data_IF_537071585265
#
_entry.id   IF_537071585265
#
_cell.length_a   1.000
_cell.length_b   1.000
_cell.length_c   1.000
_cell.angle_alpha   90.00
_cell.angle_beta   90.00
_cell.angle_gamma   90.00
#
_symmetry.space_group_name_H-M   'P 1'
#
loop_
_entity.id
_entity.type
_entity.pdbx_description
1 polymer ?
#
# COMPACT_ATOMS: atom_id res chain seq x y z
N UNK A 1 -30.07 -25.82 -22.03
CA UNK A 1 -28.88 -24.81 -21.36
C UNK A 1 -28.90 -23.87 -22.14
N UNK A 2 -29.54 -23.31 -23.40
CA UNK A 2 -29.62 -22.05 -24.11
C UNK A 2 -30.56 -21.24 -24.07
N UNK A 3 -32.22 -21.53 -23.55
CA UNK A 3 -33.17 -21.25 -23.27
C UNK A 3 -33.34 -20.54 -21.68
N UNK A 4 -32.14 -21.07 -20.82
CA UNK A 4 -32.22 -20.43 -19.29
C UNK A 4 -31.35 -19.26 -19.24
N UNK A 5 -30.54 -18.53 -20.22
CA UNK A 5 -29.56 -17.46 -20.37
C UNK A 5 -30.68 -16.46 -20.70
N UNK A 6 -32.17 -16.78 -20.87
CA UNK A 6 -32.82 -15.71 -21.40
C UNK A 6 -33.94 -14.64 -20.63
N UNK A 7 -33.32 -14.73 -19.10
CA UNK A 7 -34.41 -14.57 -18.31
C UNK A 7 -33.39 -14.50 -16.84
N UNK A 8 -31.91 -13.64 -17.26
CA UNK A 8 -31.18 -13.18 -16.02
C UNK A 8 -32.11 -11.87 -15.03
N UNK A 9 -32.53 -11.92 -14.67
CA UNK A 9 -32.88 -10.68 -13.85
C UNK A 9 -31.92 -10.17 -12.88
N UNK A 10 -31.67 -8.72 -12.78
CA UNK A 10 -29.94 -8.46 -12.23
C UNK A 10 -30.46 -8.92 -10.01
N UNK A 11 -29.35 -9.33 -9.66
CA UNK A 11 -29.90 -9.39 -7.82
C UNK A 11 -30.77 -7.90 -7.73
N UNK A 12 -31.71 -8.34 -6.89
CA UNK A 12 -32.48 -7.21 -6.41
C UNK A 12 -33.21 -7.80 -5.19
N UNK A 13 -34.11 -7.08 -4.10
CA UNK A 13 -34.25 -7.22 -2.97
C UNK A 13 -35.38 -5.74 -2.97
N UNK A 14 -36.30 -6.23 -3.98
CA UNK A 14 -37.50 -4.88 -3.66
C UNK A 14 -38.48 -4.66 -2.33
N UNK A 15 -38.64 -5.67 -1.90
CA UNK A 15 -38.85 -5.23 -0.51
C UNK A 15 -38.27 -4.97 0.71
N UNK A 16 -36.75 -4.84 0.64
CA UNK A 16 -35.72 -4.26 1.48
C UNK A 16 -35.62 -2.95 0.97
N UNK A 17 -36.01 -2.92 -0.36
CA UNK A 17 -35.40 -1.26 -0.59
C UNK A 17 -36.79 -0.71 -0.36
N UNK A 18 -38.13 -1.13 -0.27
CA UNK A 18 -39.07 -0.35 0.42
C UNK A 18 -39.19 -0.27 1.75
N UNK A 19 -38.81 -0.99 2.41
CA UNK A 19 -38.69 -1.59 3.70
C UNK A 19 -36.90 -0.15 4.47
N UNK A 20 -36.02 0.17 3.73
CA UNK A 20 -35.40 1.33 3.50
C UNK A 20 -36.01 2.93 3.21
N UNK A 21 -36.53 3.09 2.42
CA UNK A 21 -37.81 4.10 2.18
C UNK A 21 -38.24 4.42 2.92
N UNK A 22 -39.24 3.41 3.57
CA UNK A 22 -40.08 3.64 4.84
C UNK A 22 -40.02 4.00 5.62
N UNK A 23 -38.80 3.77 6.46
CA UNK A 23 -38.02 3.57 7.61
C UNK A 23 -37.65 5.19 7.85
N UNK A 24 -37.19 5.52 6.60
CA UNK A 24 -36.40 6.86 6.74
C UNK A 24 -37.71 7.72 6.72
N UNK A 25 -38.77 7.55 6.34
CA UNK A 25 -40.00 8.45 6.39
C UNK A 25 -40.84 8.60 7.53
N UNK A 26 -40.05 7.39 8.85
CA UNK A 26 -40.96 7.27 10.01
C UNK A 26 -40.00 7.90 10.69
N UNK A 27 -38.64 7.71 10.60
CA UNK A 27 -37.39 8.02 11.65
C UNK A 27 -36.60 8.57 11.19
N UNK A 28 -36.50 9.89 11.95
CA UNK A 28 -35.17 10.79 11.43
C UNK A 28 -33.56 10.33 11.42
N UNK A 29 -33.57 9.33 12.15
CA UNK A 29 -32.42 8.80 12.37
C UNK A 29 -32.14 7.56 11.79
N UNK A 30 -33.22 6.76 10.68
CA UNK A 30 -33.25 6.16 9.89
C UNK A 30 -32.32 6.54 8.69
N UNK A 31 -32.65 7.77 8.70
CA UNK A 31 -31.98 8.83 7.50
C UNK A 31 -30.28 8.42 7.72
N UNK A 32 -29.62 9.06 8.58
CA UNK A 32 -28.36 8.99 9.11
C UNK A 32 -27.53 7.60 8.19
N UNK A 33 -28.71 6.25 9.28
CA UNK A 33 -28.62 4.91 9.40
C UNK A 33 -27.61 4.43 7.73
N UNK A 34 -28.95 4.88 6.94
CA UNK A 34 -28.88 4.47 5.58
C UNK A 34 -28.22 5.26 4.66
N UNK A 35 -27.90 6.15 4.89
CA UNK A 35 -27.09 7.21 4.24
C UNK A 35 -25.42 7.07 4.41
N UNK A 36 -25.40 6.30 5.49
CA UNK A 36 -24.08 5.75 5.85
C UNK A 36 -23.83 4.41 4.69
N UNK A 37 -25.02 3.94 4.45
CA UNK A 37 -24.74 2.41 3.82
C UNK A 37 -24.81 2.24 2.47
N UNK A 38 -25.57 3.28 2.19
CA UNK A 38 -26.09 3.18 0.35
C UNK A 38 -26.10 4.89 -0.30
N UNK A 39 -25.95 4.56 -1.00
CA UNK A 39 -26.10 5.64 -2.39
C UNK A 39 -27.47 5.63 -3.22
N UNK A 40 -27.71 6.54 -4.01
CA UNK A 40 -28.53 6.39 -4.83
C UNK A 40 -28.43 5.26 -6.33
N UNK A 41 -27.24 5.09 -6.45
CA UNK A 41 -27.34 3.74 -7.33
C UNK A 41 -27.33 2.53 -6.59
N UNK A 42 -27.24 2.26 -5.51
CA UNK A 42 -27.88 1.07 -5.28
C UNK A 42 -29.39 0.29 -5.11
N UNK A 43 -29.93 1.32 -5.49
CA UNK A 43 -31.53 0.86 -5.28
C UNK A 43 -31.76 0.37 -6.90
N UNK A 44 -31.90 -1.05 -6.85
CA UNK A 44 -32.15 -1.47 -8.23
C UNK A 44 -33.35 -0.87 -8.96
N UNK A 45 -34.68 -0.16 -8.32
CA UNK A 45 -35.86 0.59 -8.55
C UNK A 45 -35.11 2.01 -8.50
N UNK A 46 -35.73 2.84 -9.66
CA UNK A 46 -34.68 4.13 -10.01
C UNK A 46 -35.45 5.18 -9.21
N UNK A 47 -37.16 4.56 -8.69
CA UNK A 47 -38.09 5.77 -7.98
C UNK A 47 -37.50 5.48 -6.96
N UNK A 48 -37.16 4.41 -5.75
CA UNK A 48 -36.41 4.32 -4.16
C UNK A 48 -35.09 5.12 -4.35
N UNK A 49 -34.13 5.33 -5.61
CA UNK A 49 -33.06 6.09 -5.53
C UNK A 49 -33.14 7.32 -5.31
N UNK A 50 -34.58 7.45 -6.10
CA UNK A 50 -34.70 9.19 -6.71
C UNK A 50 -35.89 9.63 -4.94
N UNK A 51 -36.73 9.07 -4.48
CA UNK A 51 -36.62 9.29 -3.02
C UNK A 51 -35.77 8.95 -2.01
N UNK A 52 -34.69 8.45 -1.93
CA UNK A 52 -33.79 8.40 -0.58
C UNK A 52 -33.03 9.30 -1.37
N UNK A 53 -32.32 10.24 -2.48
CA UNK A 53 -31.93 10.99 -2.58
C UNK A 53 -32.68 12.46 -2.21
N UNK A 54 -34.13 12.41 -2.54
CA UNK A 54 -34.55 13.73 -1.81
C UNK A 54 -35.03 13.63 -0.19
N UNK A 55 -35.22 12.88 -0.05
CA UNK A 55 -34.56 12.60 1.53
C UNK A 55 -33.49 13.00 1.84
N UNK A 56 -32.60 12.28 1.98
CA UNK A 56 -31.19 12.70 2.09
C UNK A 56 -30.67 14.74 1.88
N UNK A 57 -31.25 15.16 0.76
CA UNK A 57 -30.94 16.36 0.60
C UNK A 57 -31.90 17.38 1.53
N UNK A 58 -33.47 16.67 2.06
CA UNK A 58 -33.95 17.55 3.12
C UNK A 58 -33.65 17.30 4.07
N UNK A 59 -32.73 16.16 4.82
CA UNK A 59 -32.21 16.12 5.80
C UNK A 59 -30.71 17.13 6.30
N UNK A 60 -30.07 17.20 4.94
CA UNK A 60 -29.25 17.71 5.30
C UNK A 60 -29.14 19.32 5.13
N UNK A 61 -30.76 19.83 4.41
CA UNK A 61 -30.77 21.48 4.50
C UNK A 61 -31.56 21.35 6.11
N UNK A 62 -31.53 20.38 6.96
CA UNK A 62 -32.29 20.88 8.50
C UNK A 62 -34.26 21.05 8.45
N UNK A 63 -34.67 20.47 6.76
CA UNK A 63 -36.06 20.36 6.55
C UNK A 63 -36.28 19.12 7.71
N UNK A 64 -37.76 19.55 7.76
CA UNK A 64 -38.59 17.76 8.59
C UNK A 64 -38.82 17.25 7.24
N UNK A 65 -38.60 16.24 7.21
CA UNK A 65 -38.52 14.81 6.12
C UNK A 65 -39.86 14.34 6.53
N UNK A 66 -40.68 14.36 5.94
CA UNK A 66 -42.43 13.96 5.90
C UNK A 66 -43.36 14.06 4.45
N UNK A 67 -44.42 13.50 4.60
CA UNK A 67 -45.15 13.30 3.34
C UNK A 67 -45.06 14.48 2.84
N UNK A 68 -45.29 15.70 3.07
CA UNK A 68 -45.83 17.04 2.49
C UNK A 68 -44.08 17.69 1.79
N UNK A 69 -43.19 17.85 2.56
CA UNK A 69 -41.88 18.50 2.45
C UNK A 69 -41.49 17.34 1.19
N UNK A 70 -41.01 16.28 1.37
CA UNK A 70 -41.10 15.29 0.14
C UNK A 70 -41.71 15.62 -1.17
N UNK A 71 -42.53 15.50 -1.03
CA UNK A 71 -44.16 15.64 -2.13
C UNK A 71 -43.68 17.03 -2.90
N UNK A 72 -43.09 18.11 -2.01
CA UNK A 72 -42.66 19.34 -2.85
C UNK A 72 -41.34 19.20 -2.91
N UNK A 73 -40.44 18.83 -2.58
CA UNK A 73 -38.96 18.30 -3.02
C UNK A 73 -39.11 17.26 -4.17
N UNK A 74 -40.11 16.54 -4.42
CA UNK A 74 -39.85 15.92 -5.64
C UNK A 74 -40.73 16.62 -7.04
N UNK A 75 -41.53 17.41 -6.40
CA UNK A 75 -42.15 17.99 -7.80
C UNK A 75 -40.94 19.16 -8.35
N UNK A 76 -40.43 19.54 -7.10
CA UNK A 76 -39.35 20.81 -7.86
C UNK A 76 -38.33 20.03 -8.75
N UNK A 77 -37.95 18.86 -8.18
CA UNK A 77 -36.79 18.03 -9.05
C UNK A 77 -37.60 17.45 -10.64
N UNK A 78 -38.89 18.03 -10.96
CA UNK A 78 -39.42 17.93 -12.32
C UNK A 78 -39.85 15.89 -12.34
N UNK A 79 -40.16 15.39 -11.35
CA UNK A 79 -39.78 13.48 -11.20
C UNK A 79 -41.81 13.10 -11.67
N UNK A 80 -41.65 11.93 -12.75
CA UNK A 80 -42.51 12.12 -13.08
C UNK A 80 -43.78 11.91 -11.84
N UNK A 81 -45.14 12.17 -11.89
CA UNK A 81 -45.88 12.13 -11.62
C UNK A 81 -46.46 10.91 -10.01
N UNK A 82 -46.29 10.04 -10.67
CA UNK A 82 -46.43 8.67 -10.40
C UNK A 82 -45.40 8.37 -9.45
N UNK A 83 -44.47 8.43 -9.17
CA UNK A 83 -43.49 8.48 -8.03
C UNK A 83 -43.43 9.92 -7.03
N UNK A 84 -44.09 11.04 -7.32
CA UNK A 84 -44.65 12.41 -6.96
C UNK A 84 -45.97 12.39 -5.93
N UNK A 85 -46.89 11.48 -6.36
CA UNK A 85 -48.04 11.02 -5.87
C UNK A 85 -48.03 10.62 -4.60
N UNK A 86 -48.92 11.43 -3.47
CA UNK A 86 -49.22 11.33 -1.82
C UNK A 86 -49.61 9.75 -1.38
N UNK A 87 -49.92 8.84 -2.43
CA UNK A 87 -50.55 7.54 -2.24
C UNK A 87 -49.31 6.62 -2.83
N UNK A 88 -48.61 6.71 -3.70
CA UNK A 88 -47.08 6.10 -3.95
C UNK A 88 -46.42 6.36 -2.18
N UNK A 89 -46.12 7.61 -1.90
CA UNK A 89 -44.85 7.98 -0.94
C UNK A 89 -45.97 6.86 0.61
N UNK A 90 -47.18 7.19 0.31
CA UNK A 90 -47.83 6.22 1.90
C UNK A 90 -47.69 5.51 1.84
N UNK A 91 -47.78 4.42 0.50
CA UNK A 91 -47.64 2.91 0.42
C UNK A 91 -46.17 2.75 1.39
N UNK A 92 -45.38 3.45 0.66
CA UNK A 92 -44.09 3.20 1.54
C UNK A 92 -43.97 2.94 3.05
N UNK A 93 -44.63 4.11 3.82
CA UNK A 93 -44.63 3.84 5.69
C UNK A 93 -45.87 2.52 5.71
N UNK A 94 -47.05 2.62 4.74
CA UNK A 94 -47.71 1.40 5.75
C UNK A 94 -47.13 -0.23 5.49
N UNK A 95 -46.11 0.19 4.51
CA UNK A 95 -45.51 -1.63 4.10
C UNK A 95 -44.53 -1.69 4.70
N UNK A 96 -44.12 -1.36 6.20
CA UNK A 96 -42.63 -1.17 7.30
C UNK A 96 -43.39 -1.17 8.35
N UNK A 97 -43.02 -2.21 9.16
CA UNK A 97 -43.70 -2.63 10.49
C UNK A 97 -42.53 -1.57 11.67
N UNK A 98 -41.36 -1.51 11.25
CA UNK A 98 -40.77 -0.82 12.40
C UNK A 98 -39.34 -0.22 11.58
N UNK A 99 -39.21 1.27 11.94
CA UNK A 99 -37.94 1.72 11.55
C UNK A 99 -36.36 1.09 12.35
N UNK A 100 -36.74 0.50 13.12
CA UNK A 100 -35.12 -0.04 13.74
C UNK A 100 -34.12 -0.78 13.35
N UNK A 101 -34.38 -1.82 12.41
CA UNK A 101 -34.28 -2.95 11.52
C UNK A 101 -33.75 -2.18 10.42
N UNK A 102 -33.44 -0.77 10.07
CA UNK A 102 -33.44 -0.08 8.90
C UNK A 102 -31.39 -0.36 8.35
N UNK A 103 -30.63 -0.42 9.20
CA UNK A 103 -29.48 -0.94 9.12
C UNK A 103 -29.08 -2.61 8.20
N UNK A 104 -30.50 -3.45 8.62
CA UNK A 104 -30.30 -4.69 7.86
C UNK A 104 -30.93 -4.49 6.66
N UNK A 105 -31.95 -3.81 6.57
CA UNK A 105 -32.38 -3.63 4.97
C UNK A 105 -31.35 -2.74 4.11
N UNK A 106 -30.60 -1.93 4.88
CA UNK A 106 -29.85 -1.01 3.64
C UNK A 106 -28.94 -1.82 3.37
N UNK A 107 -28.06 -3.22 4.47
CA UNK A 107 -26.68 -3.81 4.12
C UNK A 107 -27.57 -4.91 3.33
N UNK A 108 -28.64 -5.69 2.80
CA UNK A 108 -29.64 -6.05 1.95
C UNK A 108 -29.34 -5.73 0.56
N UNK A 109 -29.57 -4.48 0.81
CA UNK A 109 -29.63 -3.60 -0.51
C UNK A 109 -28.09 -3.53 -1.01
N UNK A 110 -27.60 -3.05 -0.18
CA UNK A 110 -25.93 -3.03 -0.53
C UNK A 110 -25.53 -4.10 -0.90
N UNK A 111 -25.53 -5.22 -0.78
CA UNK A 111 -25.04 -6.64 -0.94
C UNK A 111 -25.74 -7.40 -1.95
N UNK A 112 -27.06 -6.67 -2.70
CA UNK A 112 -27.53 -6.90 -4.10
C UNK A 112 -27.08 -5.82 -4.81
N UNK A 113 -26.88 -5.03 -4.41
CA UNK A 113 -25.70 -3.83 -5.51
C UNK A 113 -24.96 -4.37 -5.97
N UNK A 114 -23.89 -5.06 -5.06
CA UNK A 114 -22.60 -5.10 -5.21
C UNK A 114 -22.45 -6.44 -6.14
N UNK A 115 -23.38 -7.24 -5.89
CA UNK A 115 -24.07 -8.18 -6.93
C UNK A 115 -23.99 -7.36 -8.21
N UNK A 116 -24.73 -6.41 -8.32
CA UNK A 116 -25.17 -5.69 -10.10
C UNK A 116 -24.01 -5.19 -10.15
N UNK A 117 -23.12 -4.44 -9.57
CA UNK A 117 -21.88 -4.21 -10.05
C UNK A 117 -21.08 -4.96 -10.49
N UNK A 118 -20.70 -5.99 -9.85
CA UNK A 118 -19.99 -6.92 -10.39
C UNK A 118 -20.46 -7.57 -11.68
N UNK A 119 -21.72 -8.08 -11.95
CA UNK A 119 -22.33 -8.39 -13.28
C UNK A 119 -21.82 -7.18 -14.44
N UNK A 120 -21.80 -5.54 -14.02
CA UNK A 120 -22.04 -5.17 -14.75
C UNK A 120 -20.12 -4.49 -15.29
N UNK A 121 -19.53 -4.66 -14.30
CA UNK A 121 -18.08 -4.49 -14.70
C UNK A 121 -17.25 -6.25 -15.29
N UNK A 122 -18.03 -7.33 -15.10
CA UNK A 122 -17.75 -8.53 -15.81
C UNK A 122 -18.14 -8.32 -17.52
N UNK A 123 -19.37 -7.74 -17.77
CA UNK A 123 -19.99 -7.36 -19.35
C UNK A 123 -19.03 -6.76 -20.18
N UNK A 124 -18.74 -5.20 -18.99
CA UNK A 124 -17.57 -4.48 -19.85
C UNK A 124 -16.48 -5.47 -20.23
N UNK A 125 -15.71 -5.99 -19.19
CA UNK A 125 -14.28 -7.03 -19.49
C UNK A 125 -14.30 -7.50 -20.28
N UNK A 126 -15.88 -8.32 -20.13
CA UNK A 126 -15.90 -9.49 -21.68
C UNK A 126 -16.32 -8.49 -23.13
N UNK A 127 -16.61 -7.68 -22.98
CA UNK A 127 -17.26 -6.74 -23.82
C UNK A 127 -16.06 -6.28 -24.85
N UNK A 128 -14.77 -5.54 -23.79
CA UNK A 128 -13.27 -5.25 -24.20
C UNK A 128 -12.65 -6.30 -24.83
N UNK A 129 -12.54 -7.90 -23.97
CA UNK A 129 -11.91 -8.88 -24.73
C UNK A 129 -12.45 -9.30 -26.17
N UNK A 130 -13.78 -8.75 -25.98
CA UNK A 130 -14.51 -9.82 -27.84
C UNK A 130 -14.27 -8.13 -28.59
N UNK A 131 -14.17 -6.79 -28.06
CA UNK A 131 -13.96 -6.02 -29.08
C UNK A 131 -12.31 -5.66 -29.85
N UNK A 132 -10.94 -6.78 -28.87
CA UNK A 132 -9.96 -6.46 -29.09
C UNK A 132 -8.75 -5.49 -29.59
N UNK A 133 -9.51 -4.29 -29.22
CA UNK A 133 -9.10 -3.19 -29.62
C UNK A 133 -7.67 -3.01 -28.88
N UNK A 134 -7.91 -3.64 -27.60
CA UNK A 134 -6.87 -2.95 -26.78
C UNK A 134 -5.81 -4.06 -26.48
N UNK A 135 -4.36 -4.02 -26.43
CA UNK A 135 -3.50 -4.91 -25.75
C UNK A 135 -4.12 -5.87 -24.77
N UNK A 136 -3.44 -6.78 -24.40
CA UNK A 136 -3.89 -7.81 -23.23
C UNK A 136 -3.67 -7.59 -22.25
N UNK A 137 -2.14 -6.69 -22.27
CA UNK A 137 -1.84 -6.34 -20.67
C UNK A 137 -2.49 -5.02 -20.39
N UNK A 138 -3.19 -4.22 -21.40
CA UNK A 138 -4.26 -3.06 -20.82
C UNK A 138 -5.16 -3.86 -20.88
N UNK A 139 -5.98 -4.63 -21.24
CA UNK A 139 -7.19 -5.01 -20.42
C UNK A 139 -7.10 -5.34 -19.47
N UNK A 140 -5.83 -6.97 -18.77
CA UNK A 140 -6.09 -7.00 -17.88
C UNK A 140 -5.26 -5.63 -16.61
N UNK A 141 -4.92 -4.84 -16.59
CA UNK A 141 -4.31 -3.94 -16.24
C UNK A 141 -6.35 -3.11 -15.41
N UNK A 142 -6.85 -2.74 -16.92
CA UNK A 142 -8.11 -2.25 -16.09
C UNK A 142 -9.13 -3.41 -15.77
N UNK A 143 -8.70 -4.18 -16.39
CA UNK A 143 -9.63 -5.23 -15.10
C UNK A 143 -9.45 -5.81 -13.83
N UNK A 144 -8.36 -5.59 -13.43
CA UNK A 144 -7.92 -5.57 -12.12
C UNK A 144 -8.27 -3.99 -11.35
N UNK A 145 -8.18 -2.85 -11.92
CA UNK A 145 -8.36 -1.53 -11.55
C UNK A 145 -10.39 -1.82 -11.36
N UNK A 146 -11.10 -1.73 -12.02
CA UNK A 146 -12.46 -2.25 -11.96
C UNK A 146 -12.75 -3.05 -10.84
N UNK A 147 -12.38 -4.34 -10.86
CA UNK A 147 -12.60 -5.07 -9.96
C UNK A 147 -12.32 -4.70 -8.26
N UNK A 148 -10.84 -3.64 -8.36
CA UNK A 148 -10.62 -3.44 -7.39
C UNK A 148 -11.52 -2.42 -6.73
N UNK A 149 -11.98 -1.16 -7.46
CA UNK A 149 -12.97 -0.60 -7.08
C UNK A 149 -14.04 -0.83 -6.50
N UNK A 150 -14.38 -2.24 -7.16
CA UNK A 150 -15.78 -2.92 -6.62
C UNK A 150 -15.42 -3.27 -5.63
N UNK A 151 -14.63 -3.74 -5.10
CA UNK A 151 -14.16 -4.36 -3.59
C UNK A 151 -14.18 -2.98 -2.54
N UNK A 152 -13.18 -2.30 -2.99
CA UNK A 152 -12.70 -0.88 -2.12
C UNK A 152 -14.12 -0.26 -1.75
N UNK A 153 -14.95 0.19 -2.31
CA UNK A 153 -16.51 0.51 -2.03
C UNK A 153 -16.84 0.19 -0.94
N UNK A 154 -17.17 -1.53 -0.67
CA UNK A 154 -17.01 -1.86 0.66
C UNK A 154 -16.49 -1.86 1.70
N UNK A 155 -15.17 -0.84 1.56
CA UNK A 155 -13.64 -0.70 2.39
C UNK A 155 -13.98 0.71 3.08
N UNK A 156 -14.10 1.62 2.28
CA UNK A 156 -13.74 2.92 2.16
C UNK A 156 -14.81 3.93 2.93
N UNK A 157 -16.23 3.45 3.23
CA UNK A 157 -17.02 4.50 4.17
C UNK A 157 -17.66 4.07 5.26
N UNK A 158 -16.48 3.26 6.02
CA UNK A 158 -16.35 3.55 7.47
C UNK A 158 -16.05 5.01 8.08
N UNK A 159 -16.90 6.18 8.20
CA UNK A 159 -16.48 6.74 8.79
C UNK A 159 -16.30 6.53 10.19
N UNK A 160 -14.76 6.50 11.12
CA UNK A 160 -14.64 5.71 11.74
C UNK A 160 -14.68 7.09 13.17
N UNK A 161 -15.79 6.78 14.41
CA UNK A 161 -15.62 8.02 15.02
C UNK A 161 -14.11 7.97 15.80
N UNK A 162 -14.10 9.83 16.25
CA UNK A 162 -12.76 9.90 16.67
C UNK A 162 -12.25 9.45 17.80
N UNK A 163 -13.85 8.91 18.37
CA UNK A 163 -13.64 7.71 19.64
C UNK A 163 -13.25 6.82 19.61
N UNK A 164 -13.28 5.87 18.16
CA UNK A 164 -12.73 4.44 18.29
C UNK A 164 -11.26 4.30 17.86
N UNK A 165 -11.10 6.11 17.22
CA UNK A 165 -9.29 5.99 16.73
C UNK A 165 -8.37 6.30 17.91
N UNK A 166 -9.14 7.06 18.98
CA UNK A 166 -8.58 7.10 20.13
C UNK A 166 -8.26 6.19 20.96
N UNK A 167 -9.50 5.13 21.17
CA UNK A 167 -9.05 3.82 21.95
C UNK A 167 -7.88 3.20 21.38
N UNK A 168 -7.92 2.82 19.64
CA UNK A 168 -7.04 2.22 18.88
C UNK A 168 -5.39 2.92 19.30
N UNK A 169 -5.34 4.18 19.51
CA UNK A 169 -4.22 4.74 19.44
C UNK A 169 -3.65 4.19 20.96
N UNK A 170 -4.53 4.72 21.94
CA UNK A 170 -4.71 4.07 23.46
C UNK A 170 -3.94 2.67 23.89
N UNK A 171 -4.07 1.67 23.06
CA UNK A 171 -4.12 0.13 23.04
C UNK A 171 -2.51 -0.03 22.40
N UNK A 172 -2.27 0.95 21.12
CA UNK A 172 -0.71 0.83 20.30
C UNK A 172 -0.16 1.44 21.32
N UNK A 173 0.00 2.58 22.14
CA UNK A 173 0.76 3.53 23.16
C UNK A 173 0.68 2.07 24.43
N UNK A 174 -0.24 1.60 24.77
CA UNK A 174 -0.16 0.91 25.41
C UNK A 174 0.87 -0.36 25.65
N UNK A 175 0.97 -1.36 24.45
CA UNK A 175 1.16 -1.99 23.29
C UNK A 175 2.99 -1.47 23.75
N UNK A 176 3.60 -0.53 23.23
CA UNK A 176 4.27 -0.32 23.20
C UNK A 176 5.26 0.17 24.61
N UNK A 177 4.60 0.35 25.53
CA UNK A 177 4.67 1.29 27.24
C UNK A 177 5.17 -0.34 27.46
N UNK A 178 4.37 -1.56 27.20
CA UNK A 178 4.91 -2.74 27.62
C UNK A 178 5.66 -3.07 26.77
N UNK A 179 6.45 -2.96 26.04
CA UNK A 179 7.82 -3.59 25.50
C UNK A 179 9.09 -2.68 25.62
N UNK A 180 8.85 -1.71 26.50
CA UNK A 180 10.12 -1.81 27.36
C UNK A 180 11.30 -1.08 26.49
N UNK A 181 11.30 -0.53 25.80
CA UNK A 181 12.47 -0.15 24.77
C UNK A 181 12.94 -0.79 23.63
N UNK A 182 11.94 -1.67 23.06
CA UNK A 182 11.73 -2.36 22.04
C UNK A 182 10.98 -1.62 20.67
N UNK A 183 11.79 -1.78 20.02
CA UNK A 183 11.58 -1.09 18.64
C UNK A 183 10.28 -1.30 18.10
N UNK A 184 9.12 -0.31 18.18
CA UNK A 184 7.68 -0.07 17.70
C UNK A 184 7.67 -0.99 16.18
N UNK A 185 8.19 -0.60 15.18
CA UNK A 185 8.73 -1.22 13.83
C UNK A 185 9.50 -2.00 13.84
N UNK A 186 9.54 -2.25 13.04
CA UNK A 186 10.18 -3.64 12.63
C UNK A 186 11.96 -3.24 12.14
N UNK A 187 12.60 -3.70 13.32
CA UNK A 187 13.94 -3.89 13.60
C UNK A 187 14.83 -3.97 12.66
N UNK A 188 15.84 -2.76 12.49
CA UNK A 188 16.66 -2.89 10.69
C UNK A 188 17.84 -3.97 11.58
N UNK A 189 18.35 -4.22 12.39
CA UNK A 189 19.51 -4.71 13.41
C UNK A 189 20.47 -3.81 13.63
N UNK A 190 20.43 -2.43 13.32
CA UNK A 190 21.36 -1.42 13.66
C UNK A 190 20.93 -0.82 14.71
N UNK A 191 21.57 -1.13 15.85
CA UNK A 191 20.72 -0.81 17.47
C UNK A 191 20.68 0.95 16.91
N UNK A 192 21.51 2.14 16.76
CA UNK A 192 21.34 3.30 16.65
C UNK A 192 20.37 3.85 16.22
N UNK A 193 20.64 3.26 14.83
CA UNK A 193 19.39 3.34 13.94
C UNK A 193 18.04 3.16 14.09
N UNK A 194 17.59 1.71 14.83
CA UNK A 194 16.48 1.35 15.17
C UNK A 194 15.98 2.83 16.27
N UNK A 195 17.16 2.91 17.25
CA UNK A 195 16.73 3.99 18.11
C UNK A 195 16.17 5.00 17.51
N UNK A 196 16.89 5.86 16.55
CA UNK A 196 16.27 7.05 15.67
C UNK A 196 15.44 6.92 15.01
N UNK A 197 14.92 5.54 14.65
CA UNK A 197 13.80 5.87 14.03
C UNK A 197 12.50 4.86 14.33
N UNK A 198 12.56 4.52 15.67
CA UNK A 198 11.69 3.41 16.20
C UNK A 198 11.57 2.35 15.39
N UNK A 199 12.79 1.35 14.16
CA UNK A 199 12.36 0.95 13.23
C UNK A 199 11.79 1.32 12.00
N UNK A 200 11.44 -0.17 11.15
CA UNK A 200 10.59 0.83 9.58
C UNK A 200 8.96 0.18 10.46
N UNK A 201 8.36 1.75 10.11
CA UNK A 201 6.64 1.55 10.77
C UNK A 201 6.03 0.96 9.51
N UNK A 202 4.93 0.52 9.44
CA UNK A 202 3.87 0.01 8.90
C UNK A 202 3.42 1.35 7.82
N UNK A 203 3.19 1.47 6.58
CA UNK A 203 2.85 1.80 5.53
C UNK A 203 4.11 3.39 5.62
N UNK A 204 5.06 2.78 5.87
CA UNK A 204 5.81 3.89 5.40
C UNK A 204 6.68 3.83 4.04
N UNK A 205 7.24 4.98 3.79
CA UNK A 205 7.83 4.56 2.52
C UNK A 205 9.14 5.86 2.96
N UNK A 206 10.09 4.69 2.88
CA UNK A 206 11.96 4.89 3.22
C UNK A 206 12.74 4.90 1.96
N UNK A 207 13.22 5.55 1.73
CA UNK A 207 13.88 6.39 0.73
C UNK A 207 15.56 6.14 1.31
N UNK A 208 16.44 5.05 0.38
CA UNK A 208 17.56 4.70 0.43
C UNK A 208 18.81 5.16 -0.72
N UNK A 209 19.49 6.46 -0.89
CA UNK A 209 19.95 6.95 -1.08
C UNK A 209 21.49 6.81 -1.48
N UNK A 210 21.90 7.01 -2.33
CA UNK A 210 23.54 6.62 -2.32
C UNK A 210 24.37 6.66 -3.77
N UNK A 211 25.28 7.35 -3.97
CA UNK A 211 26.60 7.29 -4.82
C UNK A 211 26.72 5.89 -5.59
N UNK A 212 27.09 5.03 -6.55
CA UNK A 212 27.51 3.88 -6.85
C UNK A 212 28.51 3.86 -6.03
N UNK A 213 28.68 2.62 -5.46
CA UNK A 213 30.05 1.93 -4.66
C UNK A 213 29.57 2.33 -3.71
N UNK A 214 28.82 2.95 -2.61
CA UNK A 214 28.71 3.13 -1.75
C UNK A 214 28.38 2.02 -0.40
N UNK A 215 27.60 0.81 -1.32
CA UNK A 215 27.18 -0.17 -0.60
C UNK A 215 25.78 -0.25 -0.29
N UNK A 216 24.80 0.52 -1.04
CA UNK A 216 23.26 0.53 -0.84
C UNK A 216 22.49 -0.72 -0.75
N UNK A 217 22.79 -1.32 -2.13
CA UNK A 217 22.54 -2.82 -1.77
C UNK A 217 22.59 -3.77 -0.78
N UNK A 218 24.02 -3.42 -0.44
CA UNK A 218 24.84 -4.52 0.79
C UNK A 218 24.01 -3.92 2.52
N UNK A 219 23.96 -2.54 2.32
CA UNK A 219 22.82 -2.21 2.96
C UNK A 219 21.93 -2.74 3.81
N UNK A 220 21.20 -2.96 2.26
CA UNK A 220 19.13 -3.47 2.36
C UNK A 220 19.50 -4.41 2.33
N UNK A 221 20.52 -5.45 2.17
CA UNK A 221 20.63 -6.94 2.30
C UNK A 221 20.92 -7.53 3.83
N UNK A 222 22.07 -6.39 4.18
CA UNK A 222 21.95 -6.77 5.28
C UNK A 222 20.90 -6.35 6.47
N UNK A 223 20.06 -5.79 6.28
CA UNK A 223 18.89 -5.19 6.81
C UNK A 223 17.79 -6.40 6.23
N UNK A 224 17.81 -6.55 5.22
CA UNK A 224 17.02 -8.05 4.77
C UNK A 224 17.04 -9.45 5.73
N UNK A 225 18.36 -9.48 5.90
CA UNK A 225 19.02 -10.71 6.22
C UNK A 225 18.43 -11.01 7.84
N UNK A 226 18.79 -9.47 8.93
CA UNK A 226 18.38 -9.50 9.98
C UNK A 226 16.73 -9.82 9.92
N UNK A 227 16.23 -9.11 9.91
CA UNK A 227 14.58 -9.31 9.34
C UNK A 227 14.15 -10.70 9.06
N UNK A 228 14.62 -11.14 8.00
CA UNK A 228 14.10 -12.25 7.74
C UNK A 228 14.51 -13.68 8.54
N UNK A 229 16.14 -13.73 8.79
CA UNK A 229 16.75 -14.35 9.87
C UNK A 229 16.64 -14.94 10.96
N UNK A 230 16.63 -13.40 11.50
CA UNK A 230 16.56 -12.94 13.22
C UNK A 230 15.24 -13.22 13.65
N UNK A 231 14.33 -11.93 12.81
CA UNK A 231 13.13 -11.50 13.22
C UNK A 231 12.15 -12.25 12.79
N UNK A 232 12.19 -13.39 11.52
CA UNK A 232 11.37 -14.10 11.13
C UNK A 232 10.38 -13.61 10.50
N UNK A 233 10.53 -12.46 10.12
CA UNK A 233 9.59 -11.25 9.08
C UNK A 233 9.99 -11.91 7.68
N UNK A 234 8.72 -11.92 6.86
CA UNK A 234 8.86 -12.02 5.02
C UNK A 234 9.37 -11.09 4.44
N UNK A 235 10.18 -10.50 3.86
CA UNK A 235 10.81 -10.34 3.09
C UNK A 235 10.42 -10.32 1.57
N UNK A 236 10.09 -9.10 0.78
CA UNK A 236 9.97 -9.39 -0.58
C UNK A 236 11.44 -8.12 -1.12
N UNK A 237 12.34 -8.67 -1.42
CA UNK A 237 13.35 -8.13 -2.49
C UNK A 237 12.85 -8.12 -4.04
N UNK A 238 12.67 -6.86 -4.78
CA UNK A 238 12.57 -6.14 -5.93
C UNK A 238 14.13 -6.04 -6.32
N UNK A 239 13.91 -6.77 -6.99
CA UNK A 239 15.98 -7.22 -7.77
C UNK A 239 15.82 -6.46 -9.02
N UNK A 240 16.19 -5.27 -9.73
CA UNK A 240 15.54 -4.47 -10.77
C UNK A 240 17.42 -4.34 -11.67
N UNK A 241 18.21 -4.37 -10.97
CA UNK A 241 19.78 -4.49 -11.11
C UNK A 241 20.50 -5.81 -11.19
N UNK A 242 20.15 -6.39 -10.11
CA UNK A 242 21.42 -8.01 -9.95
C UNK A 242 19.94 -8.87 -9.70
N UNK A 243 20.80 -9.97 -10.47
CA UNK A 243 19.89 -11.37 -10.12
C UNK A 243 20.04 -11.57 -9.14
N UNK A 244 18.92 -12.73 -8.53
CA UNK A 244 18.75 -13.53 -7.93
C UNK A 244 20.07 -14.37 -7.46
N UNK A 245 20.52 -14.95 -8.43
CA UNK A 245 21.77 -15.90 -8.28
C UNK A 245 22.72 -14.52 -7.72
N UNK A 246 23.03 -13.41 -7.88
CA UNK A 246 24.10 -12.33 -7.11
C UNK A 246 23.61 -12.09 -6.15
N UNK A 247 22.37 -12.40 -5.72
CA UNK A 247 21.78 -11.45 -4.11
C UNK A 247 22.15 -12.73 -3.33
N UNK A 248 22.02 -13.80 -3.79
CA UNK A 248 21.97 -15.28 -3.01
C UNK A 248 23.57 -14.92 -2.45
N UNK A 249 24.60 -14.99 -3.81
CA UNK A 249 25.79 -14.94 -3.14
C UNK A 249 26.45 -13.82 -2.32
N UNK A 250 25.88 -12.79 -2.55
CA UNK A 250 26.03 -11.85 -1.24
C UNK A 250 25.41 -12.12 -0.15
N UNK A 251 24.58 -12.79 0.38
CA UNK A 251 23.89 -13.43 1.09
C UNK A 251 24.74 -14.45 2.11
N UNK A 252 25.15 -15.33 1.04
CA UNK A 252 26.30 -16.16 1.15
C UNK A 252 27.48 -16.07 2.26
N UNK A 253 28.27 -14.55 1.36
CA UNK A 253 29.43 -13.76 2.04
C UNK A 253 28.81 -13.68 3.45
N UNK A 254 27.80 -12.89 3.34
CA UNK A 254 27.29 -12.19 4.63
C UNK A 254 27.16 -12.91 5.72
N UNK A 255 26.51 -14.27 5.57
CA UNK A 255 25.43 -15.31 6.76
C UNK A 255 27.18 -16.73 7.01
N UNK A 256 27.78 -16.50 5.98
CA UNK A 256 29.19 -17.64 6.37
C UNK A 256 30.19 -16.95 6.64
N UNK A 257 30.55 -15.64 6.57
CA UNK A 257 31.91 -14.71 6.77
C UNK A 257 32.85 -15.39 5.68
N UNK A 258 32.30 -16.09 5.03
CA UNK A 258 33.33 -16.39 3.37
C UNK A 258 33.37 -15.09 3.17
N UNK A 259 34.89 -14.51 2.45
CA UNK A 259 35.35 -13.43 1.67
C UNK A 259 34.62 -13.46 0.41
N UNK A 260 33.57 -12.71 0.29
CA UNK A 260 33.25 -12.53 -1.35
C UNK A 260 33.94 -12.72 -2.81
N UNK A 261 35.28 -12.27 -2.89
CA UNK A 261 36.19 -12.71 -4.01
C UNK A 261 36.78 -14.11 -3.79
N UNK A 262 36.67 -15.26 -2.50
CA UNK A 262 36.60 -16.64 -2.56
C UNK A 262 35.87 -17.34 -3.14
N UNK A 263 34.21 -16.82 -2.55
CA UNK A 263 33.01 -17.39 -3.25
C UNK A 263 33.40 -17.18 -4.61
N UNK A 264 33.46 -15.68 -5.31
CA UNK A 264 33.28 -15.75 -6.95
C UNK A 264 34.25 -16.64 -7.47
N UNK A 265 35.35 -16.57 -6.61
CA UNK A 265 36.58 -17.41 -7.58
C UNK A 265 36.48 -18.81 -7.61
N UNK A 266 35.62 -19.24 -6.46
CA UNK A 266 35.91 -21.01 -6.13
C UNK A 266 36.88 -21.62 -5.57
N UNK A 267 38.10 -21.00 -4.48
CA UNK A 267 39.03 -21.47 -4.28
C UNK A 267 38.30 -21.38 -2.72
N UNK A 268 37.76 -22.43 -2.45
CA UNK A 268 37.39 -22.45 -1.36
C UNK A 268 37.96 -23.46 -0.71
N UNK A 269 38.05 -23.37 1.03
CA UNK A 269 38.75 -24.38 1.73
C UNK A 269 37.42 -25.14 2.25
N UNK A 270 37.96 -26.56 2.79
CA UNK A 270 36.78 -27.12 3.95
C UNK A 270 36.12 -26.73 4.86
N UNK A 271 36.60 -25.90 5.32
CA UNK A 271 36.60 -24.90 6.38
C UNK A 271 35.05 -23.99 5.91
N UNK A 272 35.79 -23.18 4.52
CA UNK A 272 34.30 -22.40 3.23
C UNK A 272 33.62 -22.75 3.27
N UNK A 273 33.42 -24.54 2.60
CA UNK A 273 32.45 -25.38 2.37
C UNK A 273 31.61 -25.63 3.76
N UNK A 274 32.10 -25.80 4.64
CA UNK A 274 31.34 -26.27 5.84
C UNK A 274 30.46 -24.84 6.33
N UNK A 275 31.11 -23.73 6.48
CA UNK A 275 30.54 -22.77 6.99
C UNK A 275 29.05 -21.99 5.86
N UNK A 276 29.37 -22.48 4.31
CA UNK A 276 28.67 -21.91 3.10
C UNK A 276 27.35 -23.09 3.59
N UNK A 277 27.31 -24.50 3.35
CA UNK A 277 26.49 -25.35 3.75
C UNK A 277 25.66 -25.05 5.33
N UNK A 278 26.09 -24.49 6.21
CA UNK A 278 25.48 -23.82 7.03
C UNK A 278 24.44 -22.67 6.83
N UNK A 279 25.09 -21.76 6.04
CA UNK A 279 24.05 -20.72 5.47
C UNK A 279 23.10 -21.08 4.59
N UNK A 280 23.29 -21.99 4.07
CA UNK A 280 22.61 -22.56 2.89
C UNK A 280 21.41 -23.30 3.41
N UNK A 281 21.53 -23.53 4.59
CA UNK A 281 20.15 -24.31 6.11
C UNK A 281 19.88 -22.73 6.53
N UNK A 282 20.37 -21.53 6.46
CA UNK A 282 19.59 -21.00 7.27
C UNK A 282 18.82 -20.08 6.27
N UNK A 283 19.58 -19.53 5.20
CA UNK A 283 19.00 -18.64 4.08
C UNK A 283 17.72 -19.64 3.57
N UNK A 284 17.92 -20.66 3.39
CA UNK A 284 16.86 -21.91 2.57
C UNK A 284 15.26 -22.26 3.41
N UNK A 285 15.77 -21.81 4.64
CA UNK A 285 14.71 -21.56 5.95
C UNK A 285 14.28 -20.23 6.25
N UNK A 286 14.34 -19.23 5.34
CA UNK A 286 14.18 -18.03 5.79
C UNK A 286 12.70 -17.37 5.33
N UNK A 287 12.22 -16.69 5.53
CA UNK A 287 10.56 -16.06 4.94
C UNK A 287 11.40 -14.79 4.11
N UNK A 288 12.41 -15.06 3.12
CA UNK A 288 12.91 -13.99 2.40
C UNK A 288 12.63 -14.51 0.57
N UNK A 289 12.11 -13.81 -0.23
CA UNK A 289 11.67 -13.74 -1.38
C UNK A 289 12.38 -12.83 -2.33
N UNK A 290 12.94 -13.31 -3.10
CA UNK A 290 13.88 -12.52 -4.20
C UNK A 290 13.26 -12.74 -5.34
N UNK A 291 12.50 -11.25 -6.15
CA UNK A 291 12.30 -11.05 -7.72
C UNK A 291 13.15 -10.01 -8.25
N UNK A 292 13.63 -11.34 -9.66
CA UNK A 292 14.10 -10.24 -9.82
C UNK A 292 13.73 -9.84 -11.25
N UNK A 293 12.64 -9.67 -11.57
CA UNK A 293 12.23 -9.40 -13.02
C UNK A 293 12.49 -8.04 -13.19
N UNK A 294 12.87 -7.78 -14.60
CA UNK A 294 13.51 -6.58 -14.83
C UNK A 294 12.53 -5.59 -15.39
N UNK A 295 12.64 -4.28 -15.33
CA UNK A 295 11.92 -3.16 -15.63
C UNK A 295 10.22 -3.91 -15.42
N UNK A 296 9.92 -4.34 -13.99
CA UNK A 296 8.41 -4.41 -13.15
C UNK A 296 8.15 -3.00 -13.87
N UNK A 297 5.98 -3.32 -13.64
CA UNK A 297 5.32 -2.12 -13.35
C UNK A 297 5.05 -2.03 -12.00
N UNK A 298 4.63 -0.85 -11.54
CA UNK A 298 3.69 -0.60 -10.20
C UNK A 298 2.82 -1.64 -10.64
N UNK A 299 1.69 -1.78 -11.00
CA UNK A 299 0.86 -2.63 -11.58
C UNK A 299 0.73 -4.29 -11.03
N UNK A 300 2.11 -4.54 -11.72
CA UNK A 300 2.68 -6.17 -11.51
C UNK A 300 3.36 -6.19 -9.95
N UNK A 301 4.21 -5.35 -9.57
CA UNK A 301 4.52 -4.96 -8.13
C UNK A 301 3.76 -4.87 -6.88
N UNK A 302 2.57 -4.51 -7.10
CA UNK A 302 0.92 -4.10 -6.61
C UNK A 302 0.48 -5.90 -6.08
N UNK A 303 0.06 -6.30 -7.50
CA UNK A 303 -0.13 -7.58 -7.62
C UNK A 303 0.66 -8.66 -6.73
N UNK A 304 1.92 -8.71 -7.01
CA UNK A 304 2.81 -10.07 -6.51
C UNK A 304 2.85 -9.41 -4.84
N UNK A 305 2.66 -8.26 -4.37
CA UNK A 305 2.83 -7.78 -3.26
C UNK A 305 1.26 -7.99 -2.27
N UNK A 306 0.19 -7.89 -3.16
CA UNK A 306 -1.00 -8.47 -2.71
C UNK A 306 -0.85 -9.86 -2.64
N UNK A 307 -0.51 -10.74 -3.34
CA UNK A 307 -0.29 -12.64 -3.27
C UNK A 307 0.68 -12.31 -2.39
N UNK A 308 2.00 -12.21 -2.11
CA UNK A 308 2.62 -12.51 -0.75
C UNK A 308 2.07 -11.70 0.62
N UNK A 309 1.17 -10.94 0.28
CA UNK A 309 0.56 -10.46 1.93
C UNK A 309 -0.42 -11.37 2.35
N UNK A 310 -1.13 -11.90 1.24
CA UNK A 310 -2.50 -13.18 1.44
C UNK A 310 -1.16 -14.09 2.09
N UNK A 311 -0.50 -14.78 0.79
CA UNK A 311 0.29 -16.34 1.04
C UNK A 311 1.33 -16.09 2.00
N UNK A 312 2.07 -15.43 2.68
CA UNK A 312 3.12 -15.02 3.49
C UNK A 312 3.35 -14.40 4.43
N UNK A 313 1.91 -13.91 4.55
CA UNK A 313 2.07 -12.52 5.36
C UNK A 313 3.28 -11.91 5.80
N UNK A 314 3.47 -10.76 4.39
CA UNK A 314 4.56 -9.80 3.89
C UNK A 314 4.48 -8.75 5.05
N UNK A 315 5.92 -9.21 5.39
CA UNK A 315 6.48 -7.86 6.45
C UNK A 315 6.59 -6.56 6.06
N UNK A 316 7.67 -7.02 4.96
CA UNK A 316 8.36 -5.42 4.36
C UNK A 316 8.83 -5.48 2.52
N UNK A 317 8.57 -4.58 2.21
CA UNK A 317 8.95 -4.66 0.49
C UNK A 317 10.44 -3.54 0.51
N UNK A 318 11.30 -4.04 -0.26
CA UNK A 318 12.18 -3.41 -0.69
C UNK A 318 12.36 -3.64 -2.27
N UNK A 319 13.10 -2.33 -2.59
CA UNK A 319 13.46 -2.67 -4.16
C UNK A 319 14.58 -1.52 -4.20
N UNK A 320 15.83 -2.52 -5.08
CA UNK A 320 16.18 -2.24 -6.17
C UNK A 320 16.67 -1.74 -7.59
N UNK A 321 16.48 -0.66 -8.16
CA UNK A 321 16.33 0.63 -7.31
C UNK A 321 15.21 1.07 -8.21
N UNK A 322 14.80 2.22 -7.66
CA UNK A 322 13.79 2.86 -8.58
C UNK A 322 13.53 3.06 -9.56
N UNK A 323 14.59 3.88 -10.37
CA UNK A 323 15.06 4.32 -11.48
C UNK A 323 14.88 3.12 -12.73
N UNK A 324 14.67 1.93 -12.13
CA UNK A 324 14.30 0.92 -13.18
C UNK A 324 13.71 0.87 -13.36
N UNK A 325 11.98 0.88 -12.23
CA UNK A 325 11.23 0.77 -12.41
C UNK A 325 10.68 1.93 -13.95
N UNK A 326 9.27 0.62 -14.51
CA UNK A 326 8.59 1.34 -15.02
C UNK A 326 7.27 2.00 -14.48
N UNK A 327 6.39 3.16 -15.69
CA UNK A 327 5.28 4.31 -14.63
C UNK A 327 4.04 2.98 -15.97
N UNK A 328 3.47 3.12 -15.18
CA UNK A 328 1.88 2.90 -15.73
C UNK A 328 1.19 3.50 -16.83
N UNK A 329 1.95 4.57 -17.07
CA UNK A 329 1.62 5.24 -18.38
C UNK A 329 2.78 6.14 -19.24
N UNK A 330 2.58 6.45 -20.57
CA UNK A 330 3.72 7.32 -21.16
C UNK A 330 3.53 8.36 -20.53
N UNK A 331 4.71 8.86 -19.58
CA UNK A 331 4.95 10.13 -19.12
C UNK A 331 5.43 10.67 -20.17
N UNK A 332 5.29 11.99 -19.92
CA UNK A 332 5.90 13.17 -20.59
C UNK A 332 7.51 13.70 -20.42
N UNK A 333 7.55 13.20 -19.32
CA UNK A 333 9.04 13.13 -18.95
C UNK A 333 9.21 12.36 -17.76
N UNK A 334 10.66 11.69 -17.88
CA UNK A 334 10.85 10.91 -16.97
C UNK A 334 10.63 10.96 -15.59
N UNK A 335 11.04 12.23 -14.94
CA UNK A 335 11.04 13.11 -13.71
C UNK A 335 9.14 12.57 -13.34
N UNK A 336 8.66 12.83 -14.03
CA UNK A 336 6.90 12.79 -13.69
C UNK A 336 6.95 11.22 -13.83
N UNK A 337 7.18 10.34 -14.09
CA UNK A 337 7.38 9.41 -14.16
C UNK A 337 7.54 8.92 -12.91
N UNK A 338 9.04 9.02 -12.58
CA UNK A 338 9.35 8.29 -10.70
C UNK A 338 8.60 9.80 -9.85
N UNK A 339 7.80 10.76 -10.10
CA UNK A 339 7.14 10.76 -9.16
C UNK A 339 6.04 10.15 -8.94
N UNK A 340 5.12 9.90 -10.01
CA UNK A 340 3.79 8.59 -10.13
C UNK A 340 4.02 7.70 -9.51
N UNK A 341 5.39 7.07 -9.64
CA UNK A 341 6.06 5.65 -8.78
C UNK A 341 6.19 6.27 -7.52
N UNK A 342 6.43 7.07 -7.02
CA UNK A 342 6.83 7.05 -5.64
C UNK A 342 5.34 7.14 -5.24
N UNK A 343 4.70 7.72 -5.71
CA UNK A 343 3.04 7.97 -4.83
C UNK A 343 2.84 6.62 -4.85
N UNK A 344 2.79 5.86 -6.15
CA UNK A 344 2.29 4.45 -5.89
C UNK A 344 2.75 3.50 -4.88
N UNK A 345 4.32 3.56 -4.74
CA UNK A 345 4.91 3.23 -3.85
C UNK A 345 4.45 3.77 -2.52
N UNK A 346 4.16 4.89 -2.31
CA UNK A 346 3.26 5.06 -1.02
C UNK A 346 1.81 4.56 -0.83
N UNK A 347 1.28 4.48 -1.84
CA UNK A 347 -0.20 4.11 -1.55
C UNK A 347 -0.07 2.69 -1.47
N UNK A 348 0.84 1.62 -2.26
CA UNK A 348 0.84 0.29 -1.42
C UNK A 348 1.47 -0.09 -0.05
N UNK A 349 2.44 0.74 -0.03
CA UNK A 349 2.44 0.99 1.63
C UNK A 349 1.56 1.13 2.63
N UNK A 350 0.40 2.05 2.45
CA UNK A 350 -0.91 2.21 3.15
C UNK A 350 -1.88 1.32 3.08
N UNK A 351 -1.73 0.49 1.84
CA UNK A 351 -2.75 -0.74 1.43
C UNK A 351 -2.81 -1.93 2.09
N UNK A 352 -1.18 -2.42 1.85
CA UNK A 352 -1.05 -3.21 2.77
C UNK A 352 -0.09 -3.08 3.87
N UNK A 353 -0.26 -1.76 4.71
CA UNK A 353 0.06 -1.79 6.05
C UNK A 353 1.59 -2.21 6.45
N UNK A 354 2.52 -2.23 4.94
CA UNK A 354 3.95 -2.63 5.59
C UNK A 354 4.97 -1.62 4.88
N UNK A 355 6.09 -1.66 5.44
CA UNK A 355 7.30 -0.34 5.37
C UNK A 355 7.68 -0.72 3.88
N UNK A 356 8.03 0.02 3.08
CA UNK A 356 8.61 0.37 1.45
C UNK A 356 9.52 0.85 1.33
N UNK A 357 10.56 0.33 0.94
CA UNK A 357 11.99 0.67 1.13
C UNK A 357 12.49 0.81 -0.23
N UNK A 358 12.51 1.99 -0.46
CA UNK A 358 13.17 1.89 -1.87
C UNK A 358 14.68 2.36 -2.20
N UNK A 359 15.15 1.90 -3.20
CA UNK A 359 16.00 2.71 -3.56
C UNK A 359 16.70 3.65 -4.38
N UNK A 360 17.31 4.41 -4.08
CA UNK A 360 17.28 5.37 -4.92
C UNK A 360 19.11 5.94 -5.70
N UNK A 361 19.14 5.85 -6.75
CA UNK A 361 20.62 6.61 -6.90
C UNK A 361 20.57 8.38 -7.06
N UNK A 362 21.86 9.15 -6.61
CA UNK A 362 21.89 10.34 -6.32
C UNK A 362 22.36 10.80 -7.72
N UNK A 363 22.07 12.25 -8.06
CA UNK A 363 23.05 13.11 -8.79
C UNK A 363 24.24 13.20 -8.99
N UNK A 364 24.77 13.25 -9.84
CA UNK A 364 26.47 13.38 -9.96
C UNK A 364 26.59 14.77 -9.33
N UNK A 365 25.89 15.45 -9.24
CA UNK A 365 26.43 17.09 -8.73
C UNK A 365 26.85 16.72 -7.11
N UNK A 366 26.63 15.77 -6.73
CA UNK A 366 27.25 15.48 -5.17
C UNK A 366 28.75 15.19 -5.30
N UNK A 367 29.66 15.15 -6.15
CA UNK A 367 30.59 14.78 -6.81
C UNK A 367 31.67 15.47 -7.40
N UNK A 368 31.06 16.53 -7.41
CA UNK A 368 31.30 18.38 -7.85
C UNK A 368 31.47 19.01 -6.33
N UNK A 369 30.94 18.44 -4.98
CA UNK A 369 31.10 19.51 -4.01
C UNK A 369 32.61 19.15 -3.27
N UNK A 370 32.94 19.52 -2.67
CA UNK A 370 34.02 19.63 -1.76
C UNK A 370 33.97 18.28 -0.96
N UNK A 371 33.03 18.27 -0.19
CA UNK A 371 32.96 17.35 0.92
C UNK A 371 32.45 16.01 0.53
N UNK A 372 31.85 16.32 -1.01
CA UNK A 372 31.04 14.93 -1.31
C UNK A 372 30.10 14.47 -0.24
N UNK A 373 29.37 15.19 0.48
CA UNK A 373 27.86 14.76 1.33
C UNK A 373 26.67 14.65 0.83
N UNK A 374 26.08 14.16 0.47
CA UNK A 374 24.57 13.85 0.06
C UNK A 374 23.90 14.74 1.25
N UNK A 375 22.97 15.94 0.69
CA UNK A 375 21.76 16.21 0.92
C UNK A 375 20.46 16.00 -0.35
N UNK A 376 19.08 16.28 0.46
CA UNK A 376 17.83 16.14 -0.37
C UNK A 376 18.20 16.99 -1.72
N UNK A 377 18.23 18.23 -1.76
CA UNK A 377 18.66 18.68 -3.11
C UNK A 377 19.40 17.71 -4.30
N UNK A 378 20.20 16.49 -4.44
CA UNK A 378 20.42 15.97 -5.01
C UNK A 378 19.33 14.43 -5.55
N UNK A 379 18.94 14.64 -4.57
CA UNK A 379 17.60 13.68 -5.66
C UNK A 379 16.85 14.38 -6.51
N UNK A 380 17.49 15.77 -7.47
CA UNK A 380 16.16 16.27 -8.09
C UNK A 380 16.25 15.70 -8.96
N UNK A 381 16.13 14.54 -9.88
CA UNK A 381 15.36 13.87 -10.88
C UNK A 381 13.91 13.65 -9.79
N UNK A 382 13.93 13.65 -8.94
CA UNK A 382 12.71 13.05 -8.33
C UNK A 382 12.49 13.77 -6.75
N UNK A 383 12.15 14.40 -7.42
CA UNK A 383 11.60 16.24 -6.01
C UNK A 383 10.33 15.47 -5.57
N UNK A 384 9.50 14.46 -6.00
CA UNK A 384 8.47 14.29 -5.48
C UNK A 384 8.86 13.44 -4.36
N UNK A 385 9.58 12.36 -4.58
CA UNK A 385 9.94 11.57 -3.35
C UNK A 385 10.60 11.82 -2.54
N UNK A 386 10.99 13.07 -2.65
CA UNK A 386 11.64 13.81 -1.20
C UNK A 386 10.10 13.86 -0.45
N UNK A 387 9.10 14.63 -1.04
CA UNK A 387 7.51 14.95 -0.44
C UNK A 387 7.09 13.73 0.17
N UNK A 388 7.26 12.56 -0.63
CA UNK A 388 6.63 11.39 -0.31
C UNK A 388 6.54 10.50 0.61
N UNK A 389 7.97 10.57 0.77
CA UNK A 389 8.83 9.17 1.33
C UNK A 389 8.61 10.12 2.90
N UNK A 390 8.19 9.11 4.04
CA UNK A 390 8.02 9.01 5.27
C UNK A 390 9.81 9.83 6.35
N UNK A 391 10.55 8.59 5.52
CA UNK A 391 12.07 8.16 5.81
C UNK A 391 13.11 8.90 4.67
N UNK A 392 14.06 9.53 4.78
CA UNK A 392 15.17 9.68 3.50
C UNK A 392 16.18 9.80 4.68
N UNK A 393 17.12 8.78 3.54
CA UNK A 393 18.37 8.21 4.09
C UNK A 393 19.13 8.10 3.07
N UNK A 394 20.39 8.99 3.56
CA UNK A 394 21.70 8.89 2.51
C UNK A 394 22.94 8.01 3.26
N UNK A 395 23.65 7.24 2.31
CA UNK A 395 24.79 6.72 2.53
C UNK A 395 25.85 7.07 1.60
N UNK A 396 26.82 7.25 2.73
CA UNK A 396 28.25 8.27 2.78
C UNK A 396 29.53 7.22 3.17
N UNK A 397 30.71 7.27 2.71
CA UNK A 397 31.84 6.86 3.29
C UNK A 397 33.30 7.71 2.71
N UNK A 398 33.56 8.07 3.68
CA UNK A 398 34.40 9.24 3.59
C UNK A 398 35.65 8.35 3.43
N UNK A 399 36.04 7.45 3.92
CA UNK A 399 37.02 6.19 3.27
C UNK A 399 37.58 6.04 1.11
N UNK A 400 36.00 6.42 0.79
CA UNK A 400 36.04 5.96 -0.47
C UNK A 400 36.38 7.50 -1.32
N UNK A 401 36.39 9.01 -1.06
CA UNK A 401 36.93 10.06 -1.48
C UNK A 401 38.15 10.27 -1.25
N UNK A 402 38.37 10.00 0.20
CA UNK A 402 39.47 10.88 1.10
C UNK A 402 40.47 9.16 1.49
N UNK A 403 41.37 8.66 0.82
CA UNK A 403 41.88 7.39 1.42
C UNK A 403 43.09 8.08 2.67
N UNK A 404 43.24 9.38 3.06
CA UNK A 404 43.94 9.36 4.04
C UNK A 404 43.13 9.91 5.53
N UNK A 405 41.52 9.93 5.57
CA UNK A 405 40.85 10.09 6.09
C UNK A 405 41.31 9.22 7.67
N UNK A 406 40.69 9.64 8.74
CA UNK A 406 40.89 9.07 9.97
C UNK A 406 39.44 8.05 10.14
N UNK A 407 38.61 7.98 9.09
CA UNK A 407 37.32 7.17 8.97
C UNK A 407 37.44 5.84 8.47
N UNK A 408 38.25 5.12 8.64
CA UNK A 408 38.74 4.23 7.62
C UNK A 408 37.68 3.26 7.77
N UNK A 409 36.99 2.79 7.14
CA UNK A 409 35.95 1.25 7.43
C UNK A 409 34.70 1.97 7.64
N UNK A 410 34.62 2.99 8.06
CA UNK A 410 33.00 3.34 8.64
C UNK A 410 32.38 4.11 7.58
N UNK A 411 30.87 3.65 7.43
CA UNK A 411 29.94 4.13 6.66
C UNK A 411 29.00 4.95 7.57
N UNK A 412 28.52 6.30 7.05
CA UNK A 412 27.62 7.25 7.96
C UNK A 412 26.34 6.60 7.13
N UNK A 413 24.66 6.81 7.79
CA UNK A 413 23.64 6.26 7.29
C UNK A 413 23.23 8.03 7.75
N UNK A 414 23.23 8.70 6.70
CA UNK A 414 22.35 9.80 7.29
C UNK A 414 21.18 10.60 7.03
N UNK A 415 20.40 10.63 7.92
CA UNK A 415 18.50 10.44 8.06
C UNK A 415 18.49 12.14 8.04
N UNK A 416 18.47 12.48 6.39
CA UNK A 416 18.18 14.05 6.15
C UNK A 416 16.82 14.21 6.42
N UNK A 417 15.60 13.79 6.11
CA UNK A 417 14.28 13.77 6.35
C UNK A 417 13.88 12.80 7.17
N UNK A 418 12.84 12.74 8.53
CA UNK A 418 11.94 11.88 8.74
C UNK A 418 10.40 12.43 9.34
N UNK A 419 9.44 12.10 9.28
CA UNK A 419 8.15 12.76 9.59
C UNK A 419 8.09 12.62 11.02
N UNK A 420 8.04 11.27 11.66
CA UNK A 420 7.86 11.18 13.38
C UNK A 420 9.38 10.61 14.02
N UNK A 421 10.37 10.98 14.02
CA UNK A 421 11.58 11.34 14.59
C UNK A 421 12.73 12.63 13.87
N UNK A 422 13.98 12.10 15.08
CA UNK A 422 14.82 13.33 14.71
C UNK A 422 15.55 12.53 13.71
N UNK A 423 16.14 13.95 12.96
CA UNK A 423 17.34 13.80 11.85
C UNK A 423 18.12 13.48 12.25
N UNK A 424 19.47 13.12 11.81
CA UNK A 424 20.83 13.11 12.23
C UNK A 424 21.45 11.66 11.32
N UNK A 425 23.04 11.40 12.07
CA UNK A 425 23.75 10.35 11.04
C UNK A 425 24.06 9.23 12.30
N UNK A 426 23.93 8.23 11.63
CA UNK A 426 24.30 6.63 12.46
C UNK A 426 25.83 6.28 11.90
N UNK A 427 26.52 5.88 12.42
CA UNK A 427 28.02 4.96 12.15
C UNK A 427 27.78 3.67 12.35
N UNK A 428 28.37 3.08 11.08
CA UNK A 428 28.40 1.93 11.20
C UNK A 428 29.89 1.10 10.84
N UNK A 429 30.20 0.46 10.81
CA UNK A 429 31.30 -0.91 10.87
C UNK A 429 31.62 -1.35 9.14
N UNK A 430 31.97 -0.38 8.24
CA UNK A 430 32.27 -1.21 7.02
C UNK A 430 33.14 -2.39 7.02
N UNK A 431 32.33 -3.69 6.44
CA UNK A 431 33.77 -4.62 6.82
C UNK A 431 33.83 -5.28 4.37
N UNK A 432 34.12 -4.59 4.10
CA UNK A 432 34.05 -5.14 2.87
C UNK A 432 34.12 -6.37 2.07
N UNK A 433 35.01 -7.27 2.47
CA UNK A 433 35.28 -8.46 2.55
C UNK A 433 34.00 -9.41 2.38
N UNK A 434 33.09 -9.21 3.12
CA UNK A 434 31.76 -10.14 3.34
C UNK A 434 30.60 -9.01 2.71
N UNK A 435 30.63 -7.78 2.84
CA UNK A 435 29.72 -6.51 1.85
C UNK A 435 29.09 -6.47 3.08
N UNK A 436 29.35 -6.18 4.36
CA UNK A 436 28.44 -6.09 5.28
C UNK A 436 28.96 -4.77 6.55
N UNK A 437 28.14 -4.44 6.63
CA UNK A 437 27.20 -3.41 8.06
C UNK A 437 27.65 -4.23 8.88
N UNK A 438 28.10 -3.61 10.28
CA UNK A 438 27.96 -3.94 11.45
C UNK A 438 27.95 -2.72 12.76
N UNK A 439 26.80 -3.35 13.85
CA UNK A 439 27.33 -2.13 14.86
C UNK A 439 28.46 -1.04 15.09
N UNK A 440 29.01 0.01 15.56
CA UNK A 440 30.14 -0.14 16.33
C UNK A 440 30.41 -0.48 17.53
N UNK A 441 31.01 -0.78 17.61
CA UNK A 441 31.90 -1.16 19.00
C UNK A 441 31.89 0.18 20.20
N UNK A 442 30.89 -0.02 20.63
CA UNK A 442 30.86 1.05 22.20
C UNK A 442 31.87 1.28 22.90
#
# INVERSE_FOLDING_TARGET
MADELLKRVMPNNVEAEQSVIGAMLMDRDAITIASEILTVDDFYQKQYGILFEAMVELYTENVPVDLITLQNRLKEKDVPPEISSLEFVRDMITKVPTSVNVGTYAKIVSEKAALRRLIRVNEEIASACYAGKDSVEEIMEDTEKKIFQVLQRKTNDEFVPIKDVVLNALDKIEAASRMKGSVTGMPTGFIDLDYKTSGFQPSDLILIAARPSMGKTAFVLNIAEYMAFRSNETVAIFSLEMSKEQLVNRLFALESRVDSQILRTGNLSDNDWSSLIEAAGVIGRSNLIIDDTPGISVSELRSKCRKYKLEHNLGIIMIDYLQLMQGSRKSESRQQEISDISRSLKEIARELQVPVVALSQLSRAVEQRPDHRPMLSDLRESGAIEQDADVVMFLYRDDYYNHDTEKKDVAEVIIAKQRNGPIGTVELAWLPRYTKFANMKK
#
